data_IF_733945564201
#
_entry.id   IF_733945564201
#
_cell.length_a   1.000
_cell.length_b   1.000
_cell.length_c   1.000
_cell.angle_alpha   90.00
_cell.angle_beta   90.00
_cell.angle_gamma   90.00
#
_symmetry.space_group_name_H-M   'P 1'
#
loop_
_entity.id
_entity.type
_entity.pdbx_description
1 polymer ?
#
# COMPACT_ATOMS: atom_id res chain seq x y z
N UNK A 1 -64.15 40.98 29.68
CA UNK A 1 -62.59 41.32 29.45
C UNK A 1 -62.05 40.21 29.45
N UNK A 2 -61.44 39.95 28.05
CA UNK A 2 -61.13 38.47 27.89
C UNK A 2 -59.39 38.46 27.90
N UNK A 3 -58.65 37.69 29.02
CA UNK A 3 -57.73 37.43 29.18
C UNK A 3 -56.89 36.38 27.91
N UNK A 4 -56.56 37.10 26.81
CA UNK A 4 -55.77 36.38 25.95
C UNK A 4 -54.07 35.70 26.74
N UNK A 5 -54.18 34.55 26.92
CA UNK A 5 -53.04 34.05 27.03
C UNK A 5 -51.54 34.09 25.99
N UNK A 6 -51.01 34.38 26.02
CA UNK A 6 -49.82 34.70 25.11
C UNK A 6 -49.08 33.11 25.09
N UNK A 7 -48.49 32.69 23.99
CA UNK A 7 -47.60 31.68 23.37
C UNK A 7 -46.13 31.66 23.62
N UNK A 8 -46.07 30.61 25.13
CA UNK A 8 -44.72 30.61 25.57
C UNK A 8 -44.25 29.63 24.16
N UNK A 9 -42.93 30.90 23.45
CA UNK A 9 -42.36 30.04 22.51
C UNK A 9 -41.29 28.69 23.34
N UNK A 10 -41.45 27.53 23.22
CA UNK A 10 -40.53 26.63 23.83
C UNK A 10 -39.13 26.53 22.90
N UNK A 11 -38.30 27.66 23.52
CA UNK A 11 -36.74 27.42 22.87
C UNK A 11 -36.16 26.04 22.73
N UNK A 12 -36.42 25.08 21.77
CA UNK A 12 -35.90 23.71 21.58
C UNK A 12 -34.15 24.04 21.53
N UNK A 13 -33.40 24.25 22.48
CA UNK A 13 -32.20 24.22 23.16
C UNK A 13 -31.73 22.55 22.27
N UNK A 14 -31.68 22.35 20.84
CA UNK A 14 -30.69 21.03 20.65
C UNK A 14 -29.10 21.41 20.55
N UNK A 15 -28.97 20.76 21.92
CA UNK A 15 -28.19 20.09 22.70
C UNK A 15 -26.99 19.31 21.30
N UNK A 16 -26.39 20.10 20.26
CA UNK A 16 -25.34 19.80 19.65
C UNK A 16 -24.62 18.52 20.77
N UNK A 17 -24.62 17.01 20.33
CA UNK A 17 -23.89 16.03 21.09
C UNK A 17 -21.92 16.35 20.75
N UNK A 18 -22.10 17.49 21.37
CA UNK A 18 -19.99 17.54 22.14
C UNK A 18 -19.93 15.94 21.69
N UNK A 19 -19.27 15.35 20.59
CA UNK A 19 -18.70 14.23 20.53
C UNK A 19 -16.83 14.32 21.52
N UNK A 20 -16.86 13.56 22.52
CA UNK A 20 -15.86 13.64 23.16
C UNK A 20 -15.08 13.46 21.90
N UNK A 21 -13.72 14.40 22.06
CA UNK A 21 -12.64 14.16 21.29
C UNK A 21 -11.91 12.47 21.15
N UNK A 22 -12.22 12.03 20.76
CA UNK A 22 -11.71 10.56 20.69
C UNK A 22 -9.85 11.20 21.46
N UNK A 23 -9.40 10.82 22.37
CA UNK A 23 -7.94 10.60 22.98
C UNK A 23 -7.05 9.39 22.62
N UNK A 24 -6.30 9.40 21.94
CA UNK A 24 -5.45 8.53 21.91
C UNK A 24 -5.25 7.54 23.00
N UNK A 25 -5.78 6.39 22.97
CA UNK A 25 -5.33 5.34 24.33
C UNK A 25 -4.38 4.83 24.09
N UNK A 26 -3.28 5.59 24.81
CA UNK A 26 -2.08 4.60 25.42
C UNK A 26 -2.50 3.46 25.97
N UNK A 27 -1.75 2.27 25.65
CA UNK A 27 -2.16 0.87 26.16
C UNK A 27 -0.96 0.00 26.15
N UNK A 28 -0.32 0.56 26.89
CA UNK A 28 0.65 -0.95 27.78
C UNK A 28 2.17 -0.07 27.11
N UNK A 29 3.05 -0.88 28.73
CA UNK A 29 4.59 -1.24 28.17
C UNK A 29 4.45 -2.44 28.09
N UNK A 30 5.19 -3.12 27.53
CA UNK A 30 5.73 -4.49 27.31
C UNK A 30 6.82 -4.78 28.44
N UNK A 31 6.89 -5.72 28.96
CA UNK A 31 7.89 -5.92 30.25
C UNK A 31 9.42 -5.83 29.43
N UNK A 32 9.50 -5.44 28.06
CA UNK A 32 11.12 -5.73 27.83
C UNK A 32 11.21 -4.13 27.63
N UNK A 33 10.07 -3.18 27.55
CA UNK A 33 10.15 -0.93 27.23
C UNK A 33 9.57 -0.73 26.43
N UNK A 34 8.85 -1.18 25.72
CA UNK A 34 7.97 -0.30 24.57
C UNK A 34 6.90 0.30 24.66
N UNK A 35 6.50 1.42 24.65
CA UNK A 35 5.07 1.90 24.87
C UNK A 35 4.41 1.74 23.50
N UNK A 36 3.16 1.32 23.86
CA UNK A 36 2.18 0.90 23.22
C UNK A 36 0.70 1.81 22.81
N UNK A 37 1.01 2.55 21.46
CA UNK A 37 -0.19 3.84 21.75
C UNK A 37 -1.41 3.23 20.31
N UNK A 38 -2.51 3.25 21.13
CA UNK A 38 -3.70 3.23 20.36
C UNK A 38 -4.21 4.58 19.89
N UNK A 39 -4.07 4.98 18.63
CA UNK A 39 -5.12 6.42 18.70
C UNK A 39 -6.45 6.27 18.22
N UNK A 40 -7.02 6.89 18.95
CA UNK A 40 -8.54 7.41 18.75
C UNK A 40 -8.98 8.47 18.77
N UNK A 41 -9.41 9.12 17.75
CA UNK A 41 -10.22 10.65 17.34
C UNK A 41 -9.07 11.39 17.07
N UNK A 42 -8.77 12.63 17.60
CA UNK A 42 -8.09 13.97 17.35
C UNK A 42 -6.84 13.99 18.51
N UNK A 43 -5.38 14.35 17.29
CA UNK A 43 -4.17 14.25 18.67
C UNK A 43 -3.83 15.89 17.69
N UNK A 44 -3.71 16.86 18.32
CA UNK A 44 -2.76 17.73 17.25
C UNK A 44 -1.17 18.07 17.58
N UNK A 45 -0.79 17.32 18.08
CA UNK A 45 0.95 16.78 18.21
C UNK A 45 1.59 15.41 18.21
N UNK A 46 0.98 14.65 17.43
CA UNK A 46 1.91 13.87 16.68
C UNK A 46 2.14 12.78 17.66
N UNK A 47 2.98 11.58 17.22
CA UNK A 47 3.38 10.63 17.87
C UNK A 47 4.65 10.47 17.94
N UNK A 48 5.75 10.70 19.35
CA UNK A 48 7.11 10.62 19.15
C UNK A 48 7.60 9.30 20.10
N UNK A 49 8.06 8.61 19.64
CA UNK A 49 8.52 6.94 20.12
C UNK A 49 9.75 7.21 21.06
N UNK A 50 10.17 5.93 21.66
CA UNK A 50 11.35 5.59 22.57
C UNK A 50 12.94 5.33 21.97
N UNK A 51 13.49 5.02 23.12
CA UNK A 51 14.61 4.30 22.30
C UNK A 51 14.62 3.00 22.58
N UNK A 52 13.52 2.21 22.61
CA UNK A 52 13.19 0.91 22.73
C UNK A 52 11.81 0.20 21.68
N UNK A 53 12.17 -1.12 21.13
CA UNK A 53 10.56 -1.30 20.65
C UNK A 53 9.54 -0.59 20.89
N UNK A 54 8.31 0.03 19.65
CA UNK A 54 7.23 0.52 20.32
C UNK A 54 6.58 -0.01 19.17
N UNK A 55 5.37 0.04 19.52
CA UNK A 55 4.45 -0.30 18.91
C UNK A 55 3.20 0.45 18.84
N UNK A 56 2.55 1.03 17.37
CA UNK A 56 1.44 2.40 17.32
C UNK A 56 0.64 1.83 16.54
N UNK A 57 -0.80 1.38 17.01
CA UNK A 57 -1.68 1.10 15.96
C UNK A 57 -2.62 2.54 15.76
N UNK A 58 -2.94 2.84 14.42
CA UNK A 58 -3.66 3.90 13.99
C UNK A 58 -5.12 3.32 14.02
N UNK A 59 -6.42 3.81 14.63
CA UNK A 59 -7.34 2.98 14.37
C UNK A 59 -8.92 3.88 13.53
N UNK A 60 -8.87 3.02 13.17
CA UNK A 60 -10.41 3.81 11.52
C UNK A 60 -11.00 5.13 12.36
N UNK A 61 -10.94 6.43 11.77
CA UNK A 61 -11.76 7.56 12.12
C UNK A 61 -10.39 8.25 13.31
N UNK A 62 -9.56 7.76 13.33
CA UNK A 62 -8.21 9.00 14.01
C UNK A 62 -8.06 9.74 12.92
N UNK A 63 -7.71 10.58 13.49
CA UNK A 63 -6.98 12.29 13.20
C UNK A 63 -5.83 13.03 13.45
N UNK A 64 -4.68 12.28 13.35
CA UNK A 64 -3.50 12.96 13.93
C UNK A 64 -2.95 13.72 12.92
N UNK A 65 -2.83 14.89 13.24
CA UNK A 65 -2.45 16.44 12.60
C UNK A 65 -1.33 17.02 13.12
N UNK A 66 -0.08 17.37 12.87
CA UNK A 66 0.58 18.01 13.15
C UNK A 66 1.08 19.82 12.51
N UNK A 67 0.76 20.22 13.26
CA UNK A 67 0.66 21.77 12.47
C UNK A 67 2.53 22.45 12.60
N UNK A 68 3.18 21.99 12.42
CA UNK A 68 4.40 22.31 12.75
C UNK A 68 5.05 21.61 11.72
N UNK A 69 6.64 22.07 11.13
CA UNK A 69 7.45 21.34 10.39
C UNK A 69 8.38 20.58 11.11
N UNK A 70 7.96 19.19 11.55
CA UNK A 70 8.30 18.45 11.89
C UNK A 70 7.03 16.86 12.13
N UNK A 71 8.03 15.93 11.72
CA UNK A 71 7.08 14.45 11.40
C UNK A 71 5.56 14.55 12.18
N UNK A 72 4.87 13.94 11.59
CA UNK A 72 3.60 13.62 12.40
C UNK A 72 3.56 12.71 13.16
N UNK A 73 4.54 11.41 12.91
CA UNK A 73 4.72 10.33 13.60
C UNK A 73 6.40 9.79 13.49
N UNK A 74 7.15 9.86 14.67
CA UNK A 74 8.25 9.70 15.06
C UNK A 74 8.41 8.23 15.66
N UNK A 75 9.06 7.03 14.89
CA UNK A 75 9.16 5.79 15.63
C UNK A 75 9.77 5.67 16.75
N UNK A 76 11.29 6.64 16.25
CA UNK A 76 12.30 6.67 17.66
C UNK A 76 13.16 5.45 16.96
N UNK A 77 14.18 5.22 18.32
CA UNK A 77 14.78 4.05 18.02
C UNK A 77 14.60 2.50 18.58
N UNK A 78 15.33 1.39 18.34
CA UNK A 78 14.72 -0.16 18.43
C UNK A 78 13.34 -0.35 17.01
N UNK A 79 13.19 -1.24 16.93
CA UNK A 79 12.65 -2.30 15.63
C UNK A 79 11.27 -2.30 16.66
N UNK A 80 10.85 -1.10 15.88
CA UNK A 80 9.12 -0.54 15.60
C UNK A 80 8.20 -1.22 15.21
N UNK A 81 6.94 -1.23 15.41
CA UNK A 81 5.98 -1.31 14.62
C UNK A 81 4.87 -0.20 14.53
N UNK A 82 3.95 -0.62 13.16
CA UNK A 82 3.15 0.68 12.77
C UNK A 82 2.21 -0.34 12.21
N UNK A 83 0.80 -0.09 12.69
CA UNK A 83 -0.55 -0.31 11.71
C UNK A 83 -1.11 0.40 11.46
N UNK A 84 -1.64 0.88 10.56
CA UNK A 84 -2.67 2.28 10.20
C UNK A 84 -3.69 1.12 9.49
N UNK A 85 -4.82 0.99 10.78
CA UNK A 85 -5.57 -0.02 10.22
C UNK A 85 -7.29 1.22 9.47
N UNK A 86 -6.82 2.51 9.28
CA UNK A 86 -7.39 3.58 8.49
C UNK A 86 -7.14 5.12 9.34
N UNK A 87 -8.44 6.00 9.40
CA UNK A 87 -8.03 7.54 9.67
C UNK A 87 -7.10 8.48 8.46
N UNK A 88 -6.40 9.66 8.95
CA UNK A 88 -5.95 10.74 8.81
C UNK A 88 -4.83 11.07 9.34
N UNK A 89 -3.98 10.89 8.47
CA UNK A 89 -2.20 11.31 9.38
C UNK A 89 -1.97 12.54 8.34
N UNK A 90 -1.47 13.87 8.93
CA UNK A 90 -1.17 15.01 7.75
C UNK A 90 0.14 15.91 8.67
N UNK A 91 1.00 15.99 7.57
CA UNK A 91 2.07 17.04 8.27
C UNK A 91 1.93 18.16 7.03
N UNK A 92 2.32 19.22 7.59
CA UNK A 92 2.08 20.67 6.46
C UNK A 92 3.51 20.55 5.85
N UNK A 93 4.12 20.72 6.37
CA UNK A 93 5.56 20.92 5.91
C UNK A 93 6.51 19.51 6.28
N UNK A 94 6.26 18.54 6.19
CA UNK A 94 7.32 17.33 6.82
C UNK A 94 6.52 16.24 6.14
N UNK A 95 7.43 15.04 6.80
CA UNK A 95 6.86 13.53 6.67
C UNK A 95 5.63 13.25 7.22
N UNK A 96 4.48 12.11 7.40
CA UNK A 96 3.72 11.86 7.83
C UNK A 96 4.03 10.79 8.94
N UNK A 97 5.04 10.04 8.90
CA UNK A 97 5.60 9.17 9.01
C UNK A 97 7.34 8.85 8.59
N UNK A 98 7.95 9.37 9.95
CA UNK A 98 9.03 8.43 10.18
C UNK A 98 9.45 7.22 10.94
N UNK A 99 10.09 6.50 10.58
CA UNK A 99 9.94 4.87 10.98
C UNK A 99 11.51 5.12 12.04
N UNK A 100 12.58 5.24 11.60
CA UNK A 100 13.61 5.72 12.33
C UNK A 100 14.96 5.20 11.64
N UNK A 101 16.04 4.84 12.66
CA UNK A 101 17.51 4.10 11.95
C UNK A 101 17.44 2.93 12.39
N UNK A 102 16.35 2.43 12.77
CA UNK A 102 16.34 0.84 12.76
C UNK A 102 15.67 -0.18 11.97
N UNK A 103 15.45 -1.87 12.19
CA UNK A 103 14.92 -2.10 11.43
C UNK A 103 13.33 -2.51 11.54
N UNK A 104 12.32 -1.49 11.53
CA UNK A 104 11.06 -0.96 11.21
C UNK A 104 10.15 -1.74 10.23
N UNK A 105 8.81 -1.86 10.71
CA UNK A 105 7.55 -2.32 9.98
C UNK A 105 6.39 -1.43 9.98
N UNK A 106 6.21 -0.88 8.75
CA UNK A 106 5.41 -0.11 8.65
C UNK A 106 3.94 -0.85 7.73
N UNK A 107 2.32 -1.26 8.37
CA UNK A 107 1.51 -1.48 7.78
C UNK A 107 -0.11 -0.67 7.81
N UNK A 108 0.25 -0.30 6.17
CA UNK A 108 -0.95 0.79 5.86
C UNK A 108 -2.02 0.39 5.06
N UNK A 109 -2.79 -0.30 6.11
CA UNK A 109 -4.25 -1.11 5.54
C UNK A 109 -5.20 0.30 4.57
N UNK A 110 -5.44 1.07 5.50
CA UNK A 110 -6.76 2.05 4.85
C UNK A 110 -6.26 3.28 5.45
N UNK A 111 -7.04 4.35 4.56
CA UNK A 111 -6.63 5.68 5.46
C UNK A 111 -6.39 6.72 4.15
N UNK A 112 -5.84 7.80 5.34
CA UNK A 112 -5.13 8.80 4.29
C UNK A 112 -3.56 9.40 4.80
N UNK A 113 -2.55 9.38 3.86
CA UNK A 113 -1.40 10.61 4.35
C UNK A 113 -1.79 11.57 3.41
N UNK A 114 -1.68 13.06 4.38
CA UNK A 114 -1.36 13.72 3.75
C UNK A 114 -0.12 15.16 4.15
N UNK A 115 0.86 15.02 3.20
CA UNK A 115 2.44 15.10 4.04
C UNK A 115 3.02 16.58 3.25
N UNK A 116 3.63 17.05 3.90
CA UNK A 116 4.45 18.09 3.78
C UNK A 116 5.97 18.01 2.51
N UNK A 117 6.28 16.96 3.11
CA UNK A 117 7.62 16.67 2.51
C UNK A 117 6.90 15.08 2.16
N UNK A 118 7.56 13.76 2.46
CA UNK A 118 7.37 12.12 2.22
C UNK A 118 6.07 11.49 2.89
N UNK A 119 5.61 10.56 2.70
CA UNK A 119 4.38 9.87 3.37
C UNK A 119 5.25 9.00 4.22
N UNK A 120 5.86 8.63 4.15
CA UNK A 120 6.74 7.83 4.56
C UNK A 120 8.48 7.90 4.35
N UNK A 121 8.86 8.05 5.14
CA UNK A 121 10.48 8.19 5.13
C UNK A 121 10.88 6.87 6.58
N UNK A 122 12.04 6.16 5.60
CA UNK A 122 12.59 5.02 6.64
C UNK A 122 13.82 5.44 6.90
N UNK A 123 14.28 6.33 7.17
CA UNK A 123 15.15 7.20 7.97
C UNK A 123 16.48 6.39 7.76
N UNK A 124 16.81 5.64 7.80
CA UNK A 124 17.89 4.75 7.62
C UNK A 124 19.46 5.20 6.99
N UNK A 125 19.94 5.99 8.14
CA UNK A 125 21.30 6.09 7.74
C UNK A 125 22.80 5.12 7.61
N UNK A 126 22.41 4.81 6.24
CA UNK A 126 22.83 3.96 5.28
C UNK A 126 24.28 3.16 5.70
N UNK A 127 24.16 2.79 6.99
CA UNK A 127 25.29 2.28 7.71
C UNK A 127 24.56 1.00 8.64
N UNK A 128 23.59 1.07 9.19
CA UNK A 128 22.65 0.16 10.08
C UNK A 128 22.30 -1.02 9.48
N UNK A 129 22.54 -2.35 9.47
CA UNK A 129 22.56 -3.44 9.37
C UNK A 129 21.17 -3.81 9.21
N UNK A 130 20.35 -3.04 9.30
CA UNK A 130 18.79 -3.29 9.29
C UNK A 130 18.36 -3.09 8.32
N UNK A 131 16.76 -3.29 7.46
CA UNK A 131 16.26 -2.94 6.54
C UNK A 131 14.46 -2.83 6.70
N UNK A 132 13.77 -1.61 6.49
CA UNK A 132 12.53 -1.58 7.02
C UNK A 132 11.64 -1.94 6.13
N UNK A 133 10.25 -3.28 6.38
CA UNK A 133 9.27 -3.47 6.22
C UNK A 133 8.13 -2.62 5.83
N UNK A 134 7.99 -1.64 4.39
CA UNK A 134 6.54 -0.82 4.14
C UNK A 134 5.64 -1.75 3.30
N UNK A 135 4.54 -1.88 3.58
CA UNK A 135 3.22 -2.51 3.17
C UNK A 135 2.27 -1.84 3.09
N UNK A 136 1.65 -1.25 1.79
CA UNK A 136 0.47 -0.85 1.50
C UNK A 136 -0.48 -1.96 1.17
N UNK A 137 -1.71 -1.48 1.69
CA UNK A 137 -2.74 -2.22 1.13
C UNK A 137 -4.25 -1.89 0.71
N UNK A 138 -3.99 -0.43 1.03
CA UNK A 138 -5.26 0.17 0.77
C UNK A 138 -4.94 2.04 0.93
N UNK A 139 -4.00 2.00 1.68
CA UNK A 139 -3.82 3.54 2.58
C UNK A 139 -4.01 4.31 0.72
N UNK A 140 -4.18 5.86 1.16
CA UNK A 140 -3.84 6.93 0.37
C UNK A 140 -2.80 7.96 0.22
N UNK A 141 -1.92 7.94 -0.26
CA UNK A 141 -0.93 8.99 0.14
C UNK A 141 -0.83 10.09 -0.96
N UNK A 142 -0.64 11.02 -0.55
CA UNK A 142 -0.60 12.60 -1.06
C UNK A 142 0.60 13.10 -0.25
N UNK A 143 1.74 13.46 -0.95
CA UNK A 143 3.36 13.84 -0.44
C UNK A 143 3.52 14.91 -1.06
N UNK A 144 4.45 15.94 -0.85
CA UNK A 144 5.10 17.09 -1.42
C UNK A 144 6.25 16.74 -1.46
N UNK A 145 6.43 15.89 -0.82
CA UNK A 145 8.06 14.82 -1.94
C UNK A 145 7.61 13.59 -2.53
N UNK A 146 8.68 12.29 -1.72
CA UNK A 146 8.78 11.41 -2.02
C UNK A 146 7.09 10.50 -1.39
N UNK A 147 6.60 9.45 -2.45
CA UNK A 147 5.31 8.89 -1.48
C UNK A 147 5.90 8.11 -0.27
N UNK A 148 7.33 7.30 -0.82
CA UNK A 148 7.97 6.61 0.36
C UNK A 148 9.59 7.00 -0.17
N UNK A 149 9.98 7.55 0.95
CA UNK A 149 11.51 6.85 0.92
C UNK A 149 11.91 6.61 1.99
N UNK A 150 12.95 5.44 1.38
CA UNK A 150 13.41 4.65 2.03
C UNK A 150 14.70 4.65 2.40
N UNK A 151 15.42 5.85 2.06
CA UNK A 151 16.63 6.11 2.36
C UNK A 151 18.12 4.87 2.26
N UNK A 152 18.55 3.95 3.40
CA UNK A 152 19.51 3.33 3.76
C UNK A 152 18.87 2.01 3.93
N UNK A 153 19.93 0.73 3.53
CA UNK A 153 19.32 -0.50 4.22
C UNK A 153 19.20 -1.12 3.18
N UNK A 154 18.75 -2.83 3.30
CA UNK A 154 18.11 -3.50 2.29
C UNK A 154 16.85 -3.55 2.67
N UNK A 155 15.68 -2.66 1.92
CA UNK A 155 13.98 -2.69 2.49
C UNK A 155 13.44 -3.67 1.36
N UNK A 156 11.99 -3.62 2.45
CA UNK A 156 11.24 -4.61 1.79
C UNK A 156 10.11 -3.62 1.52
N UNK A 157 9.44 -3.36 0.16
CA UNK A 157 8.40 -2.16 0.12
C UNK A 157 7.64 -3.01 -0.85
N UNK A 158 6.12 -2.89 -0.19
CA UNK A 158 4.74 -4.18 -0.87
C UNK A 158 3.86 -3.27 -0.97
N UNK A 159 3.32 -3.46 -2.36
CA UNK A 159 2.07 -2.34 -2.46
C UNK A 159 1.21 -3.47 -3.21
N UNK A 160 0.17 -3.68 -2.40
CA UNK A 160 -1.08 -4.66 -3.02
C UNK A 160 -2.00 -3.77 -3.49
N UNK A 161 -2.26 -2.95 -2.90
CA UNK A 161 -3.71 -1.67 -3.21
C UNK A 161 -3.04 -0.37 -2.73
N UNK A 162 -4.13 0.43 -2.74
CA UNK A 162 -4.00 2.18 -2.32
C UNK A 162 -3.37 3.21 -3.49
N UNK A 163 -2.77 3.90 -3.31
CA UNK A 163 -2.74 5.38 -3.76
C UNK A 163 -1.80 6.21 -3.95
N UNK A 164 -0.09 6.57 -4.31
CA UNK A 164 0.49 7.25 -4.15
C UNK A 164 0.11 8.52 -5.05
N UNK A 165 0.33 9.76 -4.86
CA UNK A 165 -0.04 10.66 -5.68
C UNK A 165 1.26 11.63 -5.27
N UNK A 166 2.32 12.19 -5.17
CA UNK A 166 3.44 13.19 -5.53
C UNK A 166 2.53 14.66 -5.54
N UNK A 167 2.59 15.64 -5.26
CA UNK A 167 2.01 16.69 -5.27
C UNK A 167 3.65 17.47 -5.91
N UNK A 168 4.94 17.29 -5.15
CA UNK A 168 6.00 17.81 -5.29
C UNK A 168 6.54 18.35 -6.83
N UNK A 169 7.31 19.26 -7.22
CA UNK A 169 8.04 19.34 -8.38
C UNK A 169 9.25 19.38 -7.97
N UNK A 170 9.73 19.04 -7.18
CA UNK A 170 11.44 18.99 -6.72
C UNK A 170 11.82 18.00 -8.09
N UNK A 171 13.20 18.55 -8.15
CA UNK A 171 14.02 17.63 -9.03
C UNK A 171 14.07 16.50 -8.01
N UNK A 172 13.84 15.16 -8.57
CA UNK A 172 13.86 14.02 -7.65
C UNK A 172 12.81 13.63 -6.69
N UNK A 173 11.36 13.94 -6.67
CA UNK A 173 10.17 13.72 -6.25
C UNK A 173 10.16 12.06 -7.10
N UNK A 174 9.80 11.18 -6.26
CA UNK A 174 9.38 9.98 -6.70
C UNK A 174 8.29 8.95 -5.79
N UNK A 175 7.76 8.39 -6.43
CA UNK A 175 6.26 7.64 -6.03
C UNK A 175 6.56 6.62 -4.63
N UNK A 176 8.05 6.18 -5.03
CA UNK A 176 8.72 4.92 -4.31
C UNK A 176 10.06 5.00 -4.47
N UNK A 177 11.22 5.84 -3.39
CA UNK A 177 12.97 5.93 -3.65
C UNK A 177 13.32 5.10 -2.57
N UNK A 178 13.78 3.96 -2.80
CA UNK A 178 14.67 2.99 -2.27
C UNK A 178 15.90 3.61 -1.60
N UNK A 179 16.42 4.44 -2.56
CA UNK A 179 17.81 5.03 -2.50
C UNK A 179 19.23 4.04 -2.64
N UNK A 180 19.39 3.63 -1.06
CA UNK A 180 20.58 2.51 -1.10
C UNK A 180 20.58 1.24 -0.10
N UNK A 181 20.68 0.65 -1.05
CA UNK A 181 20.94 -0.91 -0.36
C UNK A 181 20.91 -1.98 -0.96
N UNK A 182 20.25 -3.01 -1.13
CA UNK A 182 19.51 -4.16 -1.62
C UNK A 182 18.43 -4.35 -1.37
N UNK A 183 17.32 -3.33 -2.46
CA UNK A 183 16.25 -3.27 -2.31
C UNK A 183 15.20 -4.37 -2.95
N UNK A 184 14.12 -4.67 -2.20
CA UNK A 184 13.14 -5.58 -2.77
C UNK A 184 11.66 -4.83 -2.87
N UNK A 185 11.05 -4.03 -4.10
CA UNK A 185 9.99 -3.60 -3.97
C UNK A 185 9.08 -4.56 -5.02
N UNK A 186 8.23 -4.69 -4.71
CA UNK A 186 6.80 -5.86 -4.94
C UNK A 186 5.58 -4.89 -5.22
N UNK A 187 4.97 -5.02 -6.33
CA UNK A 187 4.18 -3.96 -7.21
C UNK A 187 3.11 -5.01 -7.44
N UNK A 188 1.56 -4.91 -6.60
CA UNK A 188 0.66 -6.09 -7.05
C UNK A 188 -0.19 -5.50 -7.31
N UNK A 189 -0.67 -3.94 -6.69
CA UNK A 189 -2.20 -3.34 -6.90
C UNK A 189 -1.81 -1.77 -7.23
N UNK A 190 -2.98 -1.25 -7.13
CA UNK A 190 -3.08 0.06 -6.80
C UNK A 190 -2.52 1.02 -7.85
N UNK A 191 -2.30 2.41 -7.44
CA UNK A 191 -1.70 3.44 -8.46
C UNK A 191 -0.45 4.20 -7.76
N UNK A 192 0.46 4.60 -8.30
CA UNK A 192 1.53 5.99 -8.55
C UNK A 192 1.26 7.07 -9.35
N UNK A 193 1.07 7.98 -9.27
CA UNK A 193 1.06 8.88 -9.67
C UNK A 193 1.89 9.87 -9.22
N UNK A 194 3.39 10.23 -10.16
CA UNK A 194 4.23 11.05 -10.01
C UNK A 194 4.18 12.68 -11.54
N UNK A 195 4.48 13.43 -11.00
CA UNK A 195 4.49 14.80 -11.84
C UNK A 195 5.26 14.48 -12.72
N UNK A 196 5.52 14.81 -14.25
CA UNK A 196 6.46 14.83 -14.92
C UNK A 196 7.46 15.17 -14.99
N UNK A 197 7.28 16.86 -14.61
CA UNK A 197 8.74 17.04 -13.82
C UNK A 197 9.71 16.85 -12.58
N UNK A 198 8.95 15.90 -11.77
CA UNK A 198 9.46 15.04 -10.92
C UNK A 198 10.16 13.73 -11.35
N UNK A 199 10.65 13.00 -10.64
CA UNK A 199 11.05 11.55 -10.53
C UNK A 199 10.32 10.68 -11.17
N UNK A 200 10.91 9.78 -10.88
CA UNK A 200 10.32 7.96 -11.61
C UNK A 200 8.71 7.81 -10.69
N UNK A 201 7.99 6.52 -11.05
CA UNK A 201 7.34 6.30 -10.38
C UNK A 201 8.08 5.15 -9.52
N UNK A 202 9.15 4.24 -9.40
CA UNK A 202 9.74 3.61 -8.58
C UNK A 202 11.70 4.42 -8.84
N UNK A 203 12.11 4.05 -7.80
CA UNK A 203 13.76 4.61 -8.26
C UNK A 203 14.18 2.90 -7.02
N UNK A 204 14.70 2.31 -7.95
CA UNK A 204 15.72 1.19 -6.59
C UNK A 204 16.78 2.04 -6.27
N UNK A 205 17.38 2.82 -6.71
CA UNK A 205 18.75 3.49 -6.00
C UNK A 205 19.80 3.00 -6.48
N UNK A 206 20.84 3.40 -5.21
CA UNK A 206 22.27 2.23 -5.30
C UNK A 206 21.69 0.90 -4.57
N UNK A 207 22.59 -0.07 -5.40
CA UNK A 207 23.04 -1.27 -4.99
C UNK A 207 22.52 -2.46 -5.68
N UNK A 208 22.16 -3.30 -5.25
CA UNK A 208 21.36 -4.60 -6.12
C UNK A 208 20.01 -4.74 -6.16
N UNK A 209 19.00 -3.77 -6.32
CA UNK A 209 17.68 -3.69 -6.18
C UNK A 209 16.42 -4.61 -7.45
N UNK A 210 15.66 -5.30 -6.77
CA UNK A 210 14.39 -5.72 -7.24
C UNK A 210 13.52 -5.00 -6.96
N UNK A 211 12.86 -4.59 -8.34
CA UNK A 211 11.43 -4.42 -8.61
C UNK A 211 10.38 -5.70 -9.05
N UNK A 212 9.53 -6.15 -8.60
CA UNK A 212 8.54 -7.18 -9.02
C UNK A 212 7.24 -6.40 -9.59
N UNK A 213 6.91 -6.56 -11.14
CA UNK A 213 5.25 -6.34 -11.00
C UNK A 213 4.84 -7.81 -11.42
N UNK A 214 3.84 -7.92 -10.01
CA UNK A 214 3.56 -8.77 -9.66
C UNK A 214 2.11 -8.86 -9.73
N UNK A 215 1.65 -7.84 -10.17
CA UNK A 215 0.26 -7.85 -10.41
C UNK A 215 -0.42 -6.45 -11.25
N UNK A 216 -1.27 -5.96 -11.22
CA UNK A 216 -2.05 -5.07 -12.27
C UNK A 216 -2.10 -3.89 -11.11
N UNK A 217 -0.68 -3.09 -11.74
CA UNK A 217 -0.47 -1.44 -11.28
C UNK A 217 -0.66 -0.53 -12.38
N UNK A 218 -1.38 0.81 -12.14
CA UNK A 218 -1.48 1.86 -13.19
C UNK A 218 -0.21 2.68 -12.76
N UNK A 219 0.77 2.96 -13.35
CA UNK A 219 2.14 3.55 -13.39
C UNK A 219 1.80 4.81 -14.41
N UNK A 220 2.33 6.09 -13.78
CA UNK A 220 1.90 7.23 -14.96
C UNK A 220 3.58 7.83 -15.17
N UNK A 221 4.77 7.47 -14.48
CA UNK A 221 5.69 7.34 -14.87
C UNK A 221 6.82 6.36 -14.99
N UNK A 222 8.06 6.22 -15.38
CA UNK A 222 9.11 5.67 -15.46
C UNK A 222 9.35 4.85 -13.83
N UNK A 223 9.44 3.32 -14.42
CA UNK A 223 10.55 2.84 -12.99
C UNK A 223 12.13 2.66 -13.57
N UNK A 224 12.79 3.06 -12.60
CA UNK A 224 14.29 3.55 -12.63
C UNK A 224 14.95 2.20 -11.67
N UNK A 225 16.41 1.48 -12.00
CA UNK A 225 16.66 0.56 -11.32
C UNK A 225 17.66 1.64 -10.56
N UNK A 226 18.94 1.97 -11.22
CA UNK A 226 19.68 2.99 -10.72
C UNK A 226 19.11 4.66 -11.34
N UNK A 227 19.42 6.13 -10.43
CA UNK A 227 19.69 7.18 -11.07
C UNK A 227 21.31 7.83 -11.04
N UNK A 228 22.04 6.68 -10.94
CA UNK A 228 23.10 7.52 -10.11
C UNK A 228 24.65 7.02 -10.70
N UNK A 229 24.76 7.85 -11.90
CA UNK A 229 25.79 7.50 -13.26
C UNK A 229 27.26 6.64 -12.61
N UNK A 230 27.33 6.52 -11.30
CA UNK A 230 28.57 5.95 -10.96
C UNK A 230 28.36 4.42 -10.93
N UNK A 231 29.06 3.61 -11.36
CA UNK A 231 29.69 1.79 -11.46
C UNK A 231 29.74 1.82 -9.57
N UNK A 232 28.25 1.79 -9.37
CA UNK A 232 28.18 1.29 -7.85
C UNK A 232 28.17 -0.26 -7.70
N UNK A 233 28.50 -1.14 -8.75
CA UNK A 233 28.57 -2.43 -8.65
C UNK A 233 27.87 -3.12 -8.68
N UNK A 234 26.43 -2.87 -8.45
CA UNK A 234 24.99 -3.35 -7.94
C UNK A 234 24.63 -4.21 -9.06
N UNK A 235 23.42 -4.76 -9.26
CA UNK A 235 22.71 -5.26 -10.06
C UNK A 235 21.30 -5.35 -10.26
N UNK A 236 20.38 -4.80 -11.01
CA UNK A 236 19.29 -4.00 -10.48
C UNK A 236 18.45 -5.24 -11.90
N UNK A 237 16.69 -5.88 -10.84
CA UNK A 237 16.57 -6.32 -11.77
C UNK A 237 14.83 -5.96 -11.98
N UNK A 238 14.49 -5.91 -13.02
CA UNK A 238 13.23 -5.76 -13.23
C UNK A 238 12.61 -6.86 -13.35
N UNK A 239 11.80 -7.63 -12.53
CA UNK A 239 10.57 -8.69 -13.06
C UNK A 239 9.34 -8.54 -12.73
N UNK A 240 8.83 -9.40 -14.23
CA UNK A 240 7.39 -9.19 -14.59
C UNK A 240 6.70 -10.65 -13.62
N UNK A 241 5.80 -10.41 -12.45
CA UNK A 241 5.25 -11.92 -12.08
C UNK A 241 3.90 -11.89 -12.14
N UNK A 242 3.51 -11.87 -13.50
CA UNK A 242 2.28 -11.64 -13.66
C UNK A 242 1.17 -12.88 -13.92
N UNK A 243 -0.40 -13.34 -13.92
CA UNK A 243 -0.95 -14.24 -14.11
C UNK A 243 -1.79 -13.65 -15.58
N UNK A 244 -2.13 -14.12 -16.19
CA UNK A 244 -2.55 -13.57 -17.84
C UNK A 244 -3.15 -14.41 -18.21
N UNK A 245 -4.31 -14.36 -18.81
CA UNK A 245 -4.60 -14.78 -20.28
C UNK A 245 -3.90 -15.33 -21.09
N UNK A 246 -4.11 -16.64 -21.74
CA UNK A 246 -2.98 -17.46 -22.14
C UNK A 246 -2.27 -16.39 -23.63
N UNK A 247 -3.49 -15.51 -24.78
CA UNK A 247 -2.79 -15.04 -25.39
C UNK A 247 -2.25 -13.81 -24.86
N UNK A 248 -2.28 -13.38 -23.86
CA UNK A 248 -1.62 -11.96 -23.54
C UNK A 248 -0.40 -12.38 -22.72
N UNK A 249 -0.51 -13.80 -22.31
CA UNK A 249 0.65 -14.26 -21.39
C UNK A 249 2.06 -14.69 -22.63
N UNK A 250 1.15 -14.93 -23.79
CA UNK A 250 1.92 -15.13 -25.03
C UNK A 250 2.69 -14.03 -25.52
N UNK A 251 2.08 -12.98 -25.87
CA UNK A 251 2.18 -12.06 -26.02
C UNK A 251 3.43 -10.76 -25.29
N UNK A 252 3.04 -10.74 -23.71
CA UNK A 252 3.51 -10.53 -22.69
C UNK A 252 5.33 -10.61 -22.93
N UNK A 253 5.48 -12.24 -22.89
CA UNK A 253 6.33 -13.08 -22.66
C UNK A 253 7.30 -12.94 -24.23
N UNK A 254 7.02 -12.49 -24.84
CA UNK A 254 7.69 -12.27 -26.32
C UNK A 254 8.02 -10.84 -26.36
N UNK A 255 7.15 -10.04 -25.63
CA UNK A 255 7.90 -8.66 -25.65
C UNK A 255 9.01 -8.55 -25.04
N UNK A 256 8.31 -9.09 -23.57
CA UNK A 256 9.58 -9.00 -22.50
C UNK A 256 10.60 -9.14 -22.97
N UNK A 257 10.93 -10.59 -23.44
CA UNK A 257 12.44 -11.43 -24.00
C UNK A 257 13.35 -10.58 -24.85
N UNK A 258 12.59 -9.72 -25.47
CA UNK A 258 13.10 -8.77 -26.56
C UNK A 258 13.47 -7.46 -26.26
N UNK A 259 13.06 -7.43 -25.13
CA UNK A 259 13.34 -5.37 -24.18
C UNK A 259 14.72 -5.80 -24.25
N UNK A 260 15.22 -4.36 -24.37
CA UNK A 260 16.19 -4.11 -23.65
C UNK A 260 16.22 -3.65 -22.03
N UNK A 261 17.07 -4.07 -21.22
CA UNK A 261 17.00 -4.14 -19.92
C UNK A 261 17.44 -2.62 -19.40
N UNK A 262 17.85 -1.72 -20.16
CA UNK A 262 18.53 -0.77 -19.82
C UNK A 262 17.71 0.75 -19.98
N UNK A 263 16.93 0.40 -20.94
CA UNK A 263 15.88 0.81 -21.24
C UNK A 263 14.58 0.52 -22.16
N UNK A 264 13.27 1.08 -22.33
CA UNK A 264 12.39 0.42 -23.17
C UNK A 264 10.88 0.21 -22.05
N UNK A 265 9.90 -0.54 -23.09
CA UNK A 265 8.37 -0.03 -22.40
C UNK A 265 8.14 -1.69 -23.08
N UNK A 266 6.36 -1.82 -22.38
CA UNK A 266 5.22 -2.63 -22.84
C UNK A 266 4.17 -2.19 -22.43
N UNK A 267 3.34 -2.89 -22.98
CA UNK A 267 1.94 -2.91 -22.94
C UNK A 267 1.15 -4.12 -22.63
N UNK A 268 1.08 -4.17 -21.20
CA UNK A 268 0.12 -5.41 -20.68
C UNK A 268 -1.21 -5.26 -19.70
N UNK A 269 -2.15 -5.80 -20.42
CA UNK A 269 -3.18 -5.25 -20.19
C UNK A 269 -4.07 -4.18 -19.74
N UNK A 270 -3.73 -3.15 -21.11
CA UNK A 270 -3.58 -2.22 -20.77
C UNK A 270 -2.62 -1.07 -20.18
N UNK A 271 -2.24 -1.22 -19.43
CA UNK A 271 -1.24 -0.67 -18.81
C UNK A 271 0.35 -0.45 -19.58
N UNK A 272 0.42 0.23 -19.82
CA UNK A 272 2.34 0.81 -20.50
C UNK A 272 3.16 0.77 -19.33
N UNK A 273 4.08 -0.31 -18.91
CA UNK A 273 5.07 -0.04 -18.15
C UNK A 273 6.11 0.58 -18.99
N UNK A 274 6.68 1.54 -18.36
CA UNK A 274 8.27 2.13 -18.75
C UNK A 274 9.36 1.58 -18.13
N UNK A 275 10.75 1.55 -17.89
CA UNK A 275 11.44 1.76 -17.32
C UNK A 275 13.09 1.72 -18.30
N UNK A 276 14.04 2.15 -17.18
CA UNK A 276 15.50 2.37 -18.04
C UNK A 276 16.12 2.10 -16.28
N UNK A 277 17.39 1.98 -16.81
CA UNK A 277 18.93 1.73 -16.06
C UNK A 277 18.29 0.12 -15.03
N UNK A 278 17.95 -0.65 -16.00
CA UNK A 278 18.31 -2.42 -15.23
C UNK A 278 19.38 -2.87 -16.20
N UNK A 279 20.04 -4.22 -14.99
CA UNK A 279 21.10 -5.10 -15.76
C UNK A 279 20.32 -6.18 -16.00
N UNK A 280 19.26 -6.52 -16.09
CA UNK A 280 18.19 -7.63 -16.04
C UNK A 280 16.80 -7.48 -16.04
N UNK A 281 16.33 -8.28 -17.07
CA UNK A 281 14.65 -8.44 -16.91
C UNK A 281 14.48 -9.63 -17.03
N UNK A 282 13.64 -10.04 -15.76
CA UNK A 282 12.88 -11.23 -15.51
C UNK A 282 11.60 -12.08 -15.90
N UNK A 283 11.35 -12.82 -16.69
CA UNK A 283 9.82 -12.89 -16.89
C UNK A 283 9.73 -14.29 -16.01
N UNK A 284 8.55 -14.09 -15.21
CA UNK A 284 7.85 -14.91 -14.46
C UNK A 284 6.76 -15.00 -14.49
N UNK A 285 6.25 -15.16 -15.83
CA UNK A 285 4.22 -15.13 -16.48
C UNK A 285 3.56 -16.06 -17.08
N UNK A 286 2.97 -16.33 -15.77
CA UNK A 286 1.72 -17.41 -15.59
C UNK A 286 0.99 -17.71 -16.21
N UNK A 287 0.28 -18.90 -16.85
CA UNK A 287 -1.58 -18.49 -17.76
C UNK A 287 -2.90 -18.93 -16.32
N UNK A 288 -3.69 -17.94 -16.49
CA UNK A 288 -4.65 -17.66 -15.44
C UNK A 288 -5.47 -19.05 -16.24
N UNK A 289 -6.08 -20.00 -14.94
CA UNK A 289 -7.25 -20.92 -15.51
C UNK A 289 -8.14 -20.41 -16.10
N UNK A 290 -7.87 -20.96 -17.35
CA UNK A 290 -9.39 -20.51 -18.20
C UNK A 290 -10.87 -20.99 -17.16
N UNK A 291 -11.92 -19.92 -17.05
CA UNK A 291 -12.99 -20.75 -16.39
C UNK A 291 -13.72 -21.82 -17.19
N UNK A 292 -13.99 -23.05 -16.94
CA UNK A 292 -14.42 -24.35 -17.38
C UNK A 292 -16.22 -23.80 -17.57
N UNK A 293 -16.51 -23.45 -18.62
CA UNK A 293 -18.26 -23.16 -18.28
C UNK A 293 -18.97 -24.13 -17.33
N UNK A 294 -19.37 -23.92 -16.54
CA UNK A 294 -20.31 -24.91 -15.53
C UNK A 294 -21.15 -25.57 -16.69
N UNK A 295 -21.93 -25.03 -17.69
CA UNK A 295 -22.49 -25.58 -18.80
C UNK A 295 -22.42 -27.27 -19.29
N UNK A 296 -21.07 -27.85 -19.26
CA UNK A 296 -20.96 -29.29 -19.62
C UNK A 296 -21.14 -29.75 -18.35
N UNK A 297 -21.37 -29.73 -16.85
CA UNK A 297 -21.49 -30.55 -15.67
C UNK A 297 -22.63 -30.09 -15.62
N UNK A 298 -23.88 -29.56 -15.61
CA UNK A 298 -25.13 -29.94 -15.81
C UNK A 298 -25.57 -30.95 -16.69
N UNK A 299 -24.96 -31.53 -17.65
CA UNK A 299 -25.71 -32.49 -18.33
C UNK A 299 -25.40 -34.05 -17.85
N UNK A 300 -24.47 -34.01 -16.89
CA UNK A 300 -24.26 -35.18 -15.69
C UNK A 300 -25.41 -35.39 -14.73
N UNK A 301 -25.21 -34.29 -14.03
CA UNK A 301 -26.61 -33.91 -13.09
C UNK A 301 -27.91 -33.82 -13.22
N UNK A 302 -28.52 -33.62 -14.05
CA UNK A 302 -29.56 -33.59 -15.00
C UNK A 302 -29.80 -34.85 -15.31
N UNK A 303 -29.00 -35.98 -15.34
CA UNK A 303 -29.41 -37.20 -16.32
C UNK A 303 -29.43 -37.92 -14.66
N UNK A 304 -28.99 -37.55 -13.72
CA UNK A 304 -29.10 -38.26 -12.15
C UNK A 304 -30.37 -37.95 -11.64
N UNK A 305 -31.12 -36.61 -12.00
CA UNK A 305 -31.98 -36.36 -11.29
C UNK A 305 -33.49 -36.80 -11.76
N UNK A 306 -33.08 -36.98 -13.43
CA UNK A 306 -34.17 -37.80 -14.47
C UNK A 306 -34.67 -39.79 -14.08
N UNK A 307 -33.01 -39.83 -13.45
CA UNK A 307 -33.60 -41.37 -13.45
C UNK A 307 -34.22 -41.92 -11.98
N UNK A 308 -34.21 -41.06 -11.09
CA UNK A 308 -34.47 -41.25 -9.80
C UNK A 308 -35.90 -41.11 -9.56
N UNK A 309 -36.90 -39.92 -10.58
CA UNK A 309 -38.05 -39.97 -10.50
C UNK A 309 -39.17 -41.08 -11.61
N UNK A 310 -38.24 -41.59 -12.00
CA UNK A 310 -39.88 -42.51 -12.90
C UNK A 310 -39.67 -44.17 -12.17
N UNK A 311 -39.25 -44.21 -11.04
CA UNK A 311 -38.85 -45.70 -10.67
C UNK A 311 -39.79 -46.57 -9.19
N UNK A 312 -40.54 -46.04 -9.26
CA UNK A 312 -41.99 -46.78 -8.48
C UNK A 312 -42.69 -47.19 -8.58
N UNK A 313 -43.33 -47.70 -9.51
CA UNK A 313 -44.77 -48.63 -10.01
C UNK A 313 -45.07 -50.10 -9.14
N UNK A 314 -45.18 -50.07 -8.00
CA UNK A 314 -46.08 -50.85 -7.11
C UNK A 314 -46.92 -51.49 -8.02
N UNK A 315 -46.86 -52.18 -8.73
CA UNK A 315 -47.44 -53.97 -9.03
C UNK A 315 -48.60 -54.42 -8.08
N UNK A 316 -48.94 -54.45 -6.85
CA UNK A 316 -49.79 -55.25 -6.37
C UNK A 316 -50.37 -56.00 -7.03
N UNK A 317 -49.81 -57.57 -6.52
CA UNK A 317 -50.77 -58.90 -7.27
C UNK A 317 -51.61 -59.21 -6.01
N UNK A 318 -52.95 -59.29 -6.70
CA UNK A 318 -53.97 -60.29 -5.85
C UNK A 318 -53.15 -61.31 -5.66
N UNK A 319 -53.78 -62.15 -4.17
CA UNK A 319 -53.87 -63.33 -3.66
C UNK A 319 -55.11 -63.26 -2.64
N UNK A 320 -55.90 -63.33 -3.34
CA UNK A 320 -57.22 -64.56 -2.31
C UNK A 320 -58.58 -64.17 -3.17
#
# INVERSE_FOLDING_TARGET
MQITLKHVAVLALTLCPISAAATCDVTGATPEGGQVVACDGAEPNGFDGTLFRDTLTILPGASINRAIAEDTIVLGAGNDSLTMAGGEVSSLDDDCIGLGDDADTAVLQEGTLQCGDDGVDAGDASTVAGGNQIELRGVTIVSGGDGIDANGGDDTIIMSAGSITVTGTRFRDYGIAAEGGNDSIILSGGSITVPATSGAAVSGGNGSDRVDIAGPIALNSIINGDEESGDDGGTDILRFSLRLPRLQADLARQALSAANPAAGSVDIDGQTYRWANFEHIEVAISEAAVPVPVNSIGSLFALLVFCGLLGTHHIGRHKT
#
